data_IF_096123982216
#
_entry.id   IF_096123982216
#
_cell.length_a   1.000
_cell.length_b   1.000
_cell.length_c   1.000
_cell.angle_alpha   90.00
_cell.angle_beta   90.00
_cell.angle_gamma   90.00
#
_symmetry.space_group_name_H-M   'P 1'
#
loop_
_entity.id
_entity.type
_entity.pdbx_description
1 polymer ?
#
# COMPACT_ATOMS: atom_id res chain seq x y z
N UNK A 1 3.79 -5.28 -4.72
CA UNK A 1 2.73 -4.48 -5.46
C UNK A 1 2.60 -3.54 -3.67
N UNK A 2 2.91 -2.05 -4.26
CA UNK A 2 3.10 -1.05 -3.35
C UNK A 2 2.11 -0.22 -3.87
N UNK A 3 1.30 -0.15 -4.81
CA UNK A 3 0.10 1.11 -4.95
C UNK A 3 -0.99 1.46 -4.10
N UNK A 4 -1.04 2.63 -4.15
CA UNK A 4 -0.62 3.89 -4.19
C UNK A 4 0.68 4.56 -3.58
N UNK A 5 1.85 4.25 -3.77
CA UNK A 5 2.69 4.89 -3.45
C UNK A 5 2.94 5.97 -2.41
N UNK A 6 2.23 7.06 -2.44
CA UNK A 6 1.74 7.79 -1.70
C UNK A 6 1.19 7.71 -0.26
N UNK A 7 0.68 6.73 -0.41
CA UNK A 7 0.01 6.01 1.48
C UNK A 7 1.05 5.07 1.48
N UNK A 8 1.42 4.22 0.60
CA UNK A 8 2.19 3.08 1.25
C UNK A 8 3.93 3.06 1.74
N UNK A 9 4.05 4.34 1.28
CA UNK A 9 5.38 4.97 1.15
C UNK A 9 5.24 6.48 1.62
N UNK A 10 4.36 6.52 2.49
CA UNK A 10 4.55 8.05 3.43
C UNK A 10 5.36 8.80 3.53
N UNK A 11 6.25 9.68 3.07
CA UNK A 11 7.71 10.26 3.99
C UNK A 11 8.49 9.23 3.68
N UNK A 12 8.53 8.12 3.11
CA UNK A 12 9.59 7.27 2.96
C UNK A 12 11.01 8.50 2.21
N UNK A 13 11.74 7.97 2.70
CA UNK A 13 13.06 8.72 2.51
C UNK A 13 13.99 8.70 0.97
N UNK A 14 13.24 7.50 0.55
CA UNK A 14 13.40 6.97 -0.76
C UNK A 14 13.12 7.46 -2.27
N UNK A 15 11.85 8.10 -1.80
CA UNK A 15 10.68 7.74 -2.69
C UNK A 15 10.31 9.36 -3.06
N UNK A 16 9.71 9.97 -4.00
CA UNK A 16 9.69 11.62 -4.21
C UNK A 16 8.68 11.90 -3.50
N UNK A 17 8.13 10.84 -2.24
CA UNK A 17 7.05 11.53 -1.26
C UNK A 17 7.70 12.01 -0.06
N UNK A 18 9.27 11.72 -0.38
CA UNK A 18 10.01 11.90 1.17
C UNK A 18 9.32 13.21 1.74
N UNK A 19 9.35 14.40 0.98
CA UNK A 19 9.15 15.50 1.84
C UNK A 19 7.78 16.01 1.62
N UNK A 20 6.53 15.23 1.23
CA UNK A 20 4.85 15.58 1.89
C UNK A 20 4.46 15.28 2.72
N UNK A 21 3.85 16.11 3.53
CA UNK A 21 3.87 16.48 4.75
C UNK A 21 2.24 16.69 4.76
N UNK A 22 1.55 16.48 3.28
CA UNK A 22 -0.33 16.48 3.39
C UNK A 22 -0.85 15.11 3.75
N UNK A 23 -1.84 15.41 3.78
CA UNK A 23 -2.91 14.48 4.42
C UNK A 23 -3.03 13.53 3.13
N UNK A 24 -3.32 12.50 2.70
CA UNK A 24 -3.63 11.27 2.12
C UNK A 24 -5.01 10.27 2.67
N UNK A 25 -5.79 10.23 1.45
CA UNK A 25 -6.88 9.35 1.72
C UNK A 25 -7.12 8.01 0.96
N UNK A 26 -7.46 7.28 1.89
CA UNK A 26 -7.82 5.94 1.44
C UNK A 26 -8.95 5.17 2.45
N UNK A 27 -10.16 4.63 1.68
CA UNK A 27 -10.43 4.53 0.19
C UNK A 27 -10.79 5.23 -0.27
N UNK A 28 -10.39 5.98 -1.69
CA UNK A 28 -11.04 7.10 -2.62
C UNK A 28 -9.83 7.72 -3.50
N UNK A 29 -10.13 8.86 -3.67
CA UNK A 29 -8.56 9.64 -4.48
C UNK A 29 -7.69 10.13 -3.75
N UNK A 30 -6.73 9.56 -3.40
CA UNK A 30 -5.28 9.93 -2.61
C UNK A 30 -5.04 10.91 -1.89
N UNK A 31 -5.01 11.69 -3.42
CA UNK A 31 -4.66 13.36 -3.16
C UNK A 31 -5.43 14.25 -3.91
N UNK A 32 -5.92 15.34 -3.46
CA UNK A 32 -6.82 15.85 -4.72
C UNK A 32 -5.59 16.91 -5.19
N UNK A 33 -6.44 17.27 -6.60
CA UNK A 33 -5.44 18.53 -7.22
C UNK A 33 -5.22 19.51 -6.93
N UNK A 34 -5.84 20.17 -5.66
CA UNK A 34 -6.49 21.87 -5.08
C UNK A 34 -5.06 21.40 -3.88
N UNK A 35 -4.88 20.08 -3.13
CA UNK A 35 -4.09 19.62 -1.85
C UNK A 35 -2.45 19.62 -2.56
N UNK A 36 -2.73 19.03 -4.29
CA UNK A 36 -0.92 19.33 -4.85
C UNK A 36 -0.65 20.72 -4.97
N UNK A 37 -1.16 21.23 -5.61
CA UNK A 37 -1.80 22.87 -5.44
C UNK A 37 -1.10 24.37 -4.47
N UNK A 38 -1.28 23.34 -3.12
CA UNK A 38 -1.17 24.28 -1.88
C UNK A 38 0.37 23.53 -1.86
N UNK A 39 1.16 23.04 -2.47
CA UNK A 39 2.16 22.68 -1.87
C UNK A 39 3.39 23.10 -2.85
N UNK A 40 4.54 23.30 -2.26
CA UNK A 40 5.53 24.37 -3.06
C UNK A 40 6.07 23.54 -4.73
N UNK A 41 5.98 24.48 -5.37
CA UNK A 41 6.43 24.12 -6.95
C UNK A 41 7.16 23.15 -6.97
N UNK A 42 8.41 22.88 -6.44
CA UNK A 42 8.93 21.61 -6.48
C UNK A 42 8.98 20.09 -5.88
N UNK A 43 7.80 19.99 -4.96
CA UNK A 43 7.48 19.36 -4.72
C UNK A 43 5.54 18.88 -5.87
N UNK A 44 5.25 20.00 -6.26
CA UNK A 44 4.41 19.71 -7.44
C UNK A 44 4.79 19.29 -8.36
N UNK A 45 6.05 19.70 -8.74
CA UNK A 45 7.02 19.11 -10.29
C UNK A 45 7.41 17.79 -9.49
N UNK A 46 7.29 17.05 -8.55
CA UNK A 46 7.64 15.35 -8.43
C UNK A 46 6.54 14.62 -8.32
N UNK A 47 5.62 14.86 -8.26
CA UNK A 47 3.86 14.39 -8.07
C UNK A 47 3.53 13.94 -9.80
N UNK A 48 3.36 12.58 -9.85
CA UNK A 48 2.89 12.55 -11.44
C UNK A 48 1.49 12.35 -11.00
N UNK A 49 1.19 12.57 -12.12
CA UNK A 49 -0.41 12.69 -12.42
C UNK A 49 -1.14 11.51 -11.84
N UNK A 50 -0.74 10.29 -11.31
CA UNK A 50 -1.18 9.22 -10.55
C UNK A 50 -1.39 9.39 -9.05
N UNK A 51 -0.56 10.37 -8.46
CA UNK A 51 -0.55 10.70 -6.90
C UNK A 51 -2.01 11.01 -6.95
N UNK A 52 -3.16 11.47 -7.96
CA UNK A 52 -4.31 12.29 -7.37
C UNK A 52 -5.54 11.10 -8.29
N UNK A 53 -4.84 9.67 -8.29
CA UNK A 53 -5.87 8.99 -8.47
C UNK A 53 -7.17 8.23 -7.44
N UNK A 54 -8.11 7.33 -7.72
CA UNK A 54 -8.81 6.96 -6.62
C UNK A 54 -8.50 5.16 -6.65
N UNK A 55 -8.02 4.92 -5.67
CA UNK A 55 -7.70 3.28 -5.03
C UNK A 55 -8.91 2.59 -4.06
N UNK A 56 -8.77 1.85 -4.43
CA UNK A 56 -10.27 0.89 -3.60
C UNK A 56 -10.14 -0.03 -3.82
N UNK A 57 -10.58 -1.29 -3.19
CA UNK A 57 -10.92 -2.85 -3.05
C UNK A 57 -10.72 -3.20 -5.01
N UNK A 58 -12.06 -2.19 -5.56
CA UNK A 58 -12.45 -2.52 -6.78
C UNK A 58 -11.35 -2.71 -7.77
N UNK A 59 -10.38 -1.09 -7.56
CA UNK A 59 -9.47 -1.28 -8.75
C UNK A 59 -8.25 -2.55 -8.32
N UNK A 60 -8.13 -2.80 -7.19
CA UNK A 60 -7.47 -4.21 -6.61
C UNK A 60 -7.91 -5.10 -7.37
N UNK A 61 -8.93 -5.20 -7.87
CA UNK A 61 -9.70 -6.65 -7.85
C UNK A 61 -9.61 -6.33 -9.43
N UNK A 62 -9.54 -5.34 -10.28
CA UNK A 62 -9.27 -5.07 -11.51
C UNK A 62 -8.43 -5.39 -12.00
N UNK A 63 -6.78 -4.85 -11.34
CA UNK A 63 -5.56 -4.82 -11.70
C UNK A 63 -5.01 -6.39 -11.38
N UNK A 64 -5.04 -7.12 -9.86
CA UNK A 64 -4.79 -8.45 -10.00
C UNK A 64 -5.97 -9.40 -10.96
N UNK A 65 -6.81 -9.51 -11.10
CA UNK A 65 -7.11 -10.17 -11.95
C UNK A 65 -6.65 -10.38 -13.68
N UNK A 66 -5.67 -9.33 -14.06
CA UNK A 66 -4.99 -9.57 -15.34
C UNK A 66 -4.01 -10.62 -15.02
N UNK A 67 -3.36 -10.30 -13.92
CA UNK A 67 -3.04 -11.78 -13.71
C UNK A 67 -3.28 -12.86 -13.25
N UNK A 68 -4.45 -13.01 -12.65
CA UNK A 68 -5.09 -14.48 -12.00
C UNK A 68 -5.98 -15.09 -13.60
N UNK A 69 -6.21 -14.17 -14.35
CA UNK A 69 -6.97 -14.24 -15.50
C UNK A 69 -5.32 -14.90 -16.79
N UNK A 70 -4.44 -14.99 -17.04
CA UNK A 70 -3.38 -15.20 -17.20
C UNK A 70 -2.72 -16.70 -16.72
N UNK A 71 -2.74 -16.76 -15.26
CA UNK A 71 -2.90 -17.98 -14.41
C UNK A 71 -3.75 -19.27 -15.00
N UNK A 72 -4.98 -19.07 -14.91
CA UNK A 72 -6.04 -19.55 -15.13
C UNK A 72 -6.32 -19.83 -16.84
N UNK A 73 -5.83 -19.07 -17.60
CA UNK A 73 -5.49 -19.32 -18.87
C UNK A 73 -4.12 -20.19 -19.44
N UNK A 74 -3.39 -20.50 -18.54
CA UNK A 74 -2.19 -21.65 -18.52
C UNK A 74 -2.27 -22.28 -17.27
N UNK A 75 -2.81 -22.37 -16.67
CA UNK A 75 -3.25 -23.47 -15.62
C UNK A 75 -1.61 -23.59 -14.80
N UNK A 76 -0.90 -22.22 -14.22
CA UNK A 76 -0.09 -21.74 -13.41
C UNK A 76 -0.98 -21.26 -12.68
N UNK A 77 -0.08 -21.23 -11.38
CA UNK A 77 -0.40 -20.59 -10.10
C UNK A 77 0.27 -18.91 -10.49
N UNK A 78 -0.04 -17.86 -9.40
CA UNK A 78 -0.03 -16.67 -9.24
C UNK A 78 0.79 -16.15 -7.66
N UNK A 79 1.77 -15.57 -7.94
CA UNK A 79 2.51 -15.88 -6.73
C UNK A 79 2.87 -13.81 -6.73
N UNK A 80 2.08 -13.06 -5.56
CA UNK A 80 2.63 -11.66 -5.15
C UNK A 80 4.04 -11.90 -4.46
N UNK A 81 4.90 -11.46 -4.54
CA UNK A 81 6.06 -12.13 -4.50
C UNK A 81 6.66 -11.12 -2.84
N UNK A 82 5.71 -9.77 -3.10
CA UNK A 82 6.59 -8.60 -1.72
C UNK A 82 5.37 -7.50 -2.49
N UNK A 83 4.54 -7.27 -1.71
CA UNK A 83 3.63 -5.87 -0.76
C UNK A 83 3.70 -5.91 1.08
N UNK A 84 3.07 -4.66 0.72
CA UNK A 84 3.55 -3.76 1.79
C UNK A 84 3.07 -2.32 2.11
N UNK A 85 2.41 -1.58 3.58
CA UNK A 85 2.26 -0.60 3.75
C UNK A 85 2.87 -0.32 5.00
N UNK A 86 4.31 0.98 4.92
CA UNK A 86 4.75 1.49 5.57
C UNK A 86 3.61 2.24 6.76
N UNK A 87 4.26 1.90 7.93
CA UNK A 87 3.82 2.45 9.13
C UNK A 87 4.09 4.07 9.39
N UNK A 88 2.98 4.64 9.66
CA UNK A 88 2.89 6.33 9.65
C UNK A 88 2.12 6.83 10.76
N UNK A 89 1.86 7.00 11.84
CA UNK A 89 0.82 7.27 13.04
C UNK A 89 -0.08 7.83 12.64
N UNK A 90 -0.12 9.34 11.36
CA UNK A 90 -1.19 9.74 10.69
C UNK A 90 -2.17 8.57 9.62
N UNK A 91 -1.62 7.89 9.46
CA UNK A 91 -2.34 6.76 8.13
C UNK A 91 -2.40 5.55 8.66
N UNK A 92 -2.05 5.45 9.60
CA UNK A 92 -2.40 3.73 10.23
C UNK A 92 -4.01 3.45 10.26
N UNK A 93 -4.36 4.15 10.31
CA UNK A 93 -6.28 3.30 9.96
C UNK A 93 -6.11 3.38 8.46
N UNK A 94 -5.77 4.12 7.79
CA UNK A 94 -5.81 4.00 6.05
C UNK A 94 -4.85 2.79 5.69
N UNK A 95 -3.48 2.72 6.14
CA UNK A 95 -2.78 1.12 6.61
C UNK A 95 -3.27 0.28 6.22
N UNK A 96 -4.32 -0.11 7.32
CA UNK A 96 -4.90 -1.75 7.91
C UNK A 96 -5.95 -1.94 7.20
N UNK A 97 -6.77 -0.59 6.77
CA UNK A 97 -7.51 -0.92 5.58
C UNK A 97 -6.98 -1.36 4.24
N UNK A 98 -5.87 -0.94 3.90
CA UNK A 98 -5.00 -1.12 2.64
C UNK A 98 -4.50 -2.33 2.69
N UNK A 99 -4.32 -2.80 3.39
CA UNK A 99 -3.85 -4.20 4.00
C UNK A 99 -4.90 -5.45 4.21
N UNK A 100 -5.98 -4.93 4.64
CA UNK A 100 -7.14 -5.59 4.54
C UNK A 100 -7.80 -6.10 3.23
N UNK A 101 -7.90 -4.94 2.11
CA UNK A 101 -8.52 -4.43 1.49
C UNK A 101 -7.78 -5.66 0.22
N UNK A 102 -6.43 -5.21 0.49
CA UNK A 102 -5.26 -6.03 -1.27
C UNK A 102 -5.07 -7.58 -0.42
N UNK A 103 -5.42 -7.95 0.45
CA UNK A 103 -5.47 -9.47 1.03
C UNK A 103 -7.16 -10.10 0.52
N UNK A 104 -7.69 -9.41 1.21
CA UNK A 104 -9.17 -9.66 0.74
C UNK A 104 -8.99 -10.33 -0.84
N UNK A 105 -8.68 -9.35 -1.92
CA UNK A 105 -8.44 -9.22 -3.13
C UNK A 105 -7.46 -10.72 -3.29
N UNK A 106 -6.49 -10.36 -2.95
CA UNK A 106 -6.08 -11.99 -3.14
C UNK A 106 -6.21 -12.95 -2.64
N UNK A 107 -7.20 -13.32 -1.48
CA UNK A 107 -8.10 -14.53 -1.21
C UNK A 107 -8.76 -14.82 -2.33
N UNK A 108 -10.15 -13.70 -2.34
CA UNK A 108 -10.79 -14.09 -3.66
C UNK A 108 -10.46 -14.24 -4.72
N UNK A 109 -9.02 -13.81 -5.37
CA UNK A 109 -8.54 -14.13 -6.64
C UNK A 109 -7.33 -15.98 -6.42
N UNK A 110 -7.28 -16.32 -5.39
CA UNK A 110 -6.54 -17.13 -5.55
C UNK A 110 -4.72 -16.65 -5.78
N UNK A 111 -4.29 -15.87 -4.87
CA UNK A 111 -2.85 -15.24 -5.27
C UNK A 111 -2.04 -15.65 -3.91
N UNK A 112 -1.25 -16.24 -3.77
CA UNK A 112 -0.49 -16.72 -3.02
C UNK A 112 0.37 -15.45 -2.90
N UNK A 113 1.24 -15.21 -1.63
CA UNK A 113 1.55 -13.55 -2.09
C UNK A 113 2.75 -13.82 -0.17
N UNK A 114 3.48 -12.61 -0.04
CA UNK A 114 4.58 -12.46 1.12
C UNK A 114 4.58 -10.74 1.47
N UNK A 115 3.66 -10.82 2.22
CA UNK A 115 3.95 -9.68 2.92
C UNK A 115 5.31 -9.28 3.63
N UNK A 116 5.68 -7.89 3.19
CA UNK A 116 7.07 -6.85 3.34
C UNK A 116 6.70 -6.37 4.40
N UNK A 117 7.65 -6.18 5.81
CA UNK A 117 7.90 -7.57 6.47
C UNK A 117 7.65 -8.42 7.38
N UNK A 118 8.29 -9.25 7.66
CA UNK A 118 7.99 -9.81 9.22
C UNK A 118 8.21 -8.86 10.43
N UNK A 119 10.21 -8.66 9.76
CA UNK A 119 10.63 -7.77 11.20
C UNK A 119 11.67 -7.21 10.00
N UNK A 120 11.15 -5.60 10.44
CA UNK A 120 12.46 -5.08 9.61
C UNK A 120 12.91 -4.02 10.86
N UNK A 121 13.88 -3.60 10.52
CA UNK A 121 14.81 -2.68 11.22
C UNK A 121 14.31 -1.09 11.92
N UNK A 122 13.94 0.09 11.57
CA UNK A 122 13.43 1.16 11.85
C UNK A 122 12.61 2.36 10.84
N UNK A 123 12.31 0.87 9.47
CA UNK A 123 11.93 1.14 8.13
C UNK A 123 9.91 1.44 8.90
N UNK A 124 9.51 0.81 9.87
CA UNK A 124 8.20 0.76 10.03
C UNK A 124 7.22 -0.42 8.93
N UNK A 125 7.79 -0.87 8.17
CA UNK A 125 6.87 -2.24 7.28
C UNK A 125 6.65 -3.34 8.01
N UNK A 126 7.07 -3.67 9.31
CA UNK A 126 7.36 -5.00 10.23
C UNK A 126 5.87 -5.28 10.60
N UNK A 127 5.74 -6.51 10.67
CA UNK A 127 4.80 -6.89 11.65
C UNK A 127 5.01 -6.71 13.53
N UNK A 128 6.48 -6.95 13.74
CA UNK A 128 7.05 -6.58 14.65
C UNK A 128 8.31 -5.23 14.57
N UNK A 129 7.71 -4.39 15.72
CA UNK A 129 8.17 -3.16 15.55
C UNK A 129 9.61 -3.47 15.92
N UNK A 130 10.57 -3.26 14.83
CA UNK A 130 12.06 -3.79 15.51
C UNK A 130 12.96 -5.25 15.67
N UNK A 131 13.05 -4.76 16.27
CA UNK A 131 14.28 -6.22 16.61
C UNK A 131 13.56 -7.69 17.33
N UNK A 132 12.85 -6.33 18.81
CA UNK A 132 12.24 -7.06 19.76
C UNK A 132 11.20 -6.68 20.55
N UNK A 133 10.20 -5.63 19.18
CA UNK A 133 9.25 -4.92 19.63
C UNK A 133 7.74 -5.33 19.72
N UNK A 134 7.05 -5.24 20.09
CA UNK A 134 5.36 -5.80 20.48
C UNK A 134 5.33 -6.12 18.90
N UNK A 135 3.79 -7.34 18.65
CA UNK A 135 3.45 -7.50 17.49
C UNK A 135 2.79 -6.12 16.99
N UNK A 136 2.67 -5.74 16.05
CA UNK A 136 1.26 -4.89 15.67
C UNK A 136 0.35 -6.01 15.46
N UNK A 137 -0.67 -6.15 16.12
CA UNK A 137 -1.52 -6.63 16.00
C UNK A 137 -2.81 -6.35 14.86
N UNK A 138 -2.86 -5.08 14.37
CA UNK A 138 -3.96 -4.89 13.80
C UNK A 138 -3.44 -5.28 12.24
N UNK A 139 -2.13 -5.17 12.30
CA UNK A 139 -1.28 -5.51 10.86
C UNK A 139 -1.98 -7.38 10.91
N UNK A 140 -1.31 -7.73 11.94
CA UNK A 140 -1.40 -9.37 12.30
C UNK A 140 -3.68 -9.85 11.67
N UNK A 141 -3.84 -8.69 12.17
CA UNK A 141 -5.60 -9.46 12.11
C UNK A 141 -5.94 -8.90 10.48
N UNK A 142 -5.41 -7.95 10.01
CA UNK A 142 -5.45 -7.54 8.48
C UNK A 142 -5.03 -8.91 7.06
N UNK A 143 -4.06 -9.57 8.03
CA UNK A 143 -3.15 -10.51 7.35
C UNK A 143 -3.82 -11.92 7.34
N UNK A 144 -4.08 -12.19 7.93
CA UNK A 144 -4.75 -13.37 8.76
C UNK A 144 -6.04 -13.93 8.87
N UNK A 145 -7.48 -12.68 8.56
CA UNK A 145 -8.47 -13.05 8.24
C UNK A 145 -9.10 -14.12 7.44
#
# INVERSE_FOLDING_TARGET
>A
YYEPMILTHYQAGWTEYKDYAGPVNYPGQTVTPEQIAERPAAEQESFGRWTCETYDKERFAREFSMAANVAKKYGIPVYCGEYGCLSDEPNDDMRYRWLTDVNDVFDELGIARAVWCYREGEDGFGILSGMEGPVDQQMLDALTK
#
